data_IF_760292221712
#
_entry.id   IF_760292221712
#
_cell.length_a   1.000
_cell.length_b   1.000
_cell.length_c   1.000
_cell.angle_alpha   90.00
_cell.angle_beta   90.00
_cell.angle_gamma   90.00
#
_symmetry.space_group_name_H-M   'P 1'
#
loop_
_entity.id
_entity.type
_entity.pdbx_description
1 polymer ?
#
# COMPACT_ATOMS: atom_id res chain seq x y z
N UNK A 1 52.16 -1.96 -18.98
CA UNK A 1 51.24 -1.50 -18.37
C UNK A 1 51.38 -1.59 -16.97
N UNK A 2 51.44 -0.30 -16.25
CA UNK A 2 52.09 -0.15 -14.76
C UNK A 2 50.46 -0.85 -13.97
N UNK A 3 50.79 -1.63 -12.93
CA UNK A 3 49.86 -1.56 -12.42
C UNK A 3 50.03 -0.89 -10.77
N UNK A 4 51.25 -0.25 -10.36
CA UNK A 4 51.43 0.02 -9.15
C UNK A 4 50.88 1.62 -9.31
N UNK A 5 49.67 1.69 -9.43
CA UNK A 5 48.97 3.31 -9.79
C UNK A 5 48.92 3.57 -8.27
N UNK A 6 48.84 4.80 -7.86
CA UNK A 6 48.18 4.73 -6.37
C UNK A 6 46.63 5.19 -6.63
N UNK A 7 45.78 4.79 -5.93
CA UNK A 7 44.49 5.25 -6.10
C UNK A 7 44.24 6.60 -5.93
N UNK A 8 43.57 6.66 -7.07
CA UNK A 8 42.67 8.43 -7.02
C UNK A 8 42.14 9.02 -5.69
N UNK A 9 42.54 10.25 -5.53
CA UNK A 9 41.81 10.85 -3.85
C UNK A 9 40.48 11.05 -4.29
N UNK A 10 39.32 10.96 -5.29
CA UNK A 10 38.81 11.54 -6.02
C UNK A 10 37.71 9.99 -6.28
N UNK A 11 36.43 9.95 -6.56
CA UNK A 11 35.60 8.52 -7.23
C UNK A 11 35.49 8.29 -8.21
N UNK A 12 36.34 9.05 -9.28
CA UNK A 12 36.79 8.77 -10.33
C UNK A 12 37.27 7.48 -10.99
N UNK A 13 37.70 7.06 -10.34
CA UNK A 13 38.91 5.47 -10.52
C UNK A 13 37.26 4.89 -10.31
N UNK A 14 36.53 4.92 -9.93
CA UNK A 14 34.96 4.00 -9.84
C UNK A 14 34.45 3.82 -11.47
N UNK A 15 34.33 5.22 -11.87
CA UNK A 15 33.61 5.44 -12.93
C UNK A 15 34.52 5.17 -14.58
N UNK A 16 34.74 3.82 -14.30
CA UNK A 16 35.23 3.35 -15.79
C UNK A 16 34.71 3.76 -16.87
N UNK A 17 35.07 3.62 -17.92
CA UNK A 17 33.95 3.05 -18.81
C UNK A 17 33.38 4.79 -19.56
N UNK A 18 32.50 4.72 -20.52
CA UNK A 18 31.87 5.83 -21.01
C UNK A 18 30.54 6.32 -20.19
N UNK A 19 30.63 7.69 -19.52
CA UNK A 19 29.15 7.64 -18.62
C UNK A 19 28.03 8.10 -18.91
N UNK A 20 26.76 7.18 -18.34
CA UNK A 20 25.58 7.57 -18.72
C UNK A 20 24.66 9.28 -18.43
N UNK A 21 25.63 9.90 -19.58
CA UNK A 21 25.53 11.00 -19.40
C UNK A 21 23.73 12.14 -19.60
N UNK A 22 22.93 10.86 -20.44
CA UNK A 22 21.45 11.56 -20.08
C UNK A 22 20.64 10.69 -18.99
N UNK A 23 21.43 9.50 -17.66
CA UNK A 23 21.08 9.88 -16.52
C UNK A 23 21.35 10.40 -15.34
N UNK A 24 22.71 11.10 -15.75
CA UNK A 24 22.90 12.16 -15.28
C UNK A 24 21.97 13.60 -15.17
N UNK A 25 21.77 13.72 -16.48
CA UNK A 25 20.90 15.16 -16.75
C UNK A 25 19.58 14.63 -15.91
N UNK A 26 18.74 13.62 -15.67
CA UNK A 26 17.89 13.36 -15.23
C UNK A 26 17.90 13.17 -13.65
N UNK A 27 19.04 12.76 -13.27
CA UNK A 27 18.73 12.36 -11.83
C UNK A 27 19.05 13.91 -11.42
N UNK A 28 19.84 14.78 -12.09
CA UNK A 28 19.80 16.42 -11.64
C UNK A 28 18.69 17.02 -11.58
N UNK A 29 17.54 16.60 -12.59
CA UNK A 29 16.54 17.58 -12.83
C UNK A 29 15.61 16.98 -11.86
N UNK A 30 15.58 15.49 -11.26
CA UNK A 30 14.88 15.12 -10.52
C UNK A 30 15.05 14.98 -8.94
N UNK A 31 16.48 15.34 -8.94
CA UNK A 31 17.06 15.84 -7.59
C UNK A 31 16.47 17.09 -6.98
N UNK A 32 16.57 17.79 -8.41
CA UNK A 32 16.02 19.92 -8.05
C UNK A 32 14.97 19.53 -6.88
N UNK A 33 14.20 18.35 -7.72
CA UNK A 33 12.30 18.60 -7.18
C UNK A 33 12.71 18.54 -5.98
N UNK A 34 13.26 17.15 -5.15
CA UNK A 34 13.67 16.65 -3.94
C UNK A 34 14.12 17.77 -3.44
N UNK A 35 15.07 18.63 -3.42
CA UNK A 35 15.90 19.32 -3.05
C UNK A 35 14.62 20.71 -2.53
N UNK A 36 13.57 20.94 -3.45
CA UNK A 36 13.27 22.08 -3.47
C UNK A 36 11.38 21.73 -2.70
N UNK A 37 11.53 20.29 -2.54
CA UNK A 37 10.19 20.21 -1.15
C UNK A 37 10.81 20.14 -0.13
N UNK A 38 11.99 19.49 0.06
CA UNK A 38 13.40 19.16 1.23
C UNK A 38 12.90 18.02 1.92
N UNK A 39 13.50 17.26 2.24
CA UNK A 39 13.84 15.47 2.71
C UNK A 39 13.48 15.37 4.02
N UNK A 40 12.76 16.24 4.90
CA UNK A 40 12.08 16.46 6.25
C UNK A 40 10.73 16.31 5.83
N UNK A 41 10.13 17.23 4.78
CA UNK A 41 8.94 17.82 4.88
C UNK A 41 8.34 16.52 3.49
N UNK A 42 9.08 15.98 2.85
CA UNK A 42 8.63 14.94 1.94
C UNK A 42 8.63 13.25 3.48
N UNK A 43 9.68 13.31 4.09
CA UNK A 43 9.42 12.39 5.13
C UNK A 43 8.67 12.12 5.86
N UNK A 44 8.03 13.42 6.31
CA UNK A 44 6.81 14.23 7.34
C UNK A 44 5.73 13.69 6.46
N UNK A 45 5.67 13.83 5.51
CA UNK A 45 4.44 13.55 4.32
C UNK A 45 4.14 12.54 4.18
N UNK A 46 5.24 11.14 3.69
CA UNK A 46 4.97 10.11 4.30
C UNK A 46 4.82 9.47 5.29
N UNK A 47 5.22 10.01 6.13
CA UNK A 47 4.46 8.96 7.75
C UNK A 47 3.05 9.28 7.77
N UNK A 48 2.63 10.33 7.74
CA UNK A 48 1.27 10.84 8.00
C UNK A 48 0.77 9.87 7.02
N UNK A 49 0.93 9.75 6.01
CA UNK A 49 0.67 8.72 4.84
C UNK A 49 0.02 7.73 5.58
N UNK A 50 1.19 7.05 5.44
CA UNK A 50 1.71 5.48 6.09
C UNK A 50 0.61 5.19 7.77
N UNK A 51 1.14 6.17 8.42
CA UNK A 51 -0.05 6.16 9.63
C UNK A 51 -1.69 6.31 9.33
N UNK A 52 -1.90 6.88 8.58
CA UNK A 52 -3.75 6.70 7.92
C UNK A 52 -3.79 4.91 7.31
N UNK A 53 -2.63 5.02 6.63
CA UNK A 53 -2.89 3.27 6.00
C UNK A 53 -2.84 2.03 7.00
N UNK A 54 -1.86 2.32 7.63
CA UNK A 54 -1.08 1.38 8.54
C UNK A 54 -2.57 0.74 9.81
N UNK A 55 -3.09 2.12 10.30
CA UNK A 55 -4.45 2.14 10.85
C UNK A 55 -5.68 1.67 10.16
N UNK A 56 -5.96 1.51 8.71
CA UNK A 56 -6.84 1.01 7.68
C UNK A 56 -6.38 -0.84 7.46
N UNK A 57 -5.21 -0.90 7.34
CA UNK A 57 -4.55 -2.13 7.40
C UNK A 57 -5.02 -3.35 8.27
N UNK A 58 -4.56 -2.53 9.57
CA UNK A 58 -4.81 -3.17 11.08
C UNK A 58 -6.70 -3.55 10.91
N UNK A 59 -7.33 -2.99 10.76
CA UNK A 59 -8.54 -2.95 10.86
C UNK A 59 -9.29 -3.75 10.37
N UNK A 60 -8.53 -3.86 8.96
CA UNK A 60 -8.77 -5.41 8.01
C UNK A 60 -7.87 -6.89 8.19
N UNK A 61 -7.77 -6.46 9.27
CA UNK A 61 -6.66 -8.22 10.12
C UNK A 61 -5.17 -7.90 9.25
N UNK A 62 -4.56 -7.27 8.66
CA UNK A 62 -3.19 -6.90 8.15
C UNK A 62 -2.13 -6.88 9.93
N UNK A 63 -1.22 -7.47 9.44
CA UNK A 63 -0.08 -7.59 10.88
C UNK A 63 0.77 -6.35 9.99
N UNK A 64 1.29 -5.34 10.77
CA UNK A 64 2.13 -4.42 10.38
C UNK A 64 3.45 -4.56 10.48
N UNK A 65 4.65 -4.48 10.19
CA UNK A 65 5.95 -4.93 10.20
C UNK A 65 6.36 -3.71 10.66
N UNK A 66 6.45 -2.21 10.07
CA UNK A 66 6.45 -0.79 10.53
C UNK A 66 7.35 -1.00 11.99
N UNK A 67 8.72 -1.00 12.11
CA UNK A 67 9.20 -0.01 13.68
C UNK A 67 8.23 0.22 14.49
N UNK A 68 8.03 -0.36 15.57
CA UNK A 68 6.97 0.25 17.03
C UNK A 68 7.36 1.62 16.94
N UNK A 69 9.13 1.68 17.41
CA UNK A 69 9.63 3.27 17.10
C UNK A 69 9.46 3.94 16.11
N UNK A 70 8.65 5.30 16.63
CA UNK A 70 8.73 6.17 15.50
C UNK A 70 10.11 6.99 14.88
N UNK A 71 11.16 6.91 15.74
CA UNK A 71 12.88 7.41 15.44
C UNK A 71 13.09 6.31 14.17
N UNK A 72 12.77 5.11 13.90
CA UNK A 72 13.39 4.12 13.43
C UNK A 72 12.65 3.98 12.08
N UNK A 73 11.08 4.62 11.90
CA UNK A 73 10.43 3.87 10.77
C UNK A 73 11.35 4.53 9.21
N UNK A 74 10.70 3.81 8.55
CA UNK A 74 10.91 4.39 7.06
C UNK A 74 10.06 4.72 6.53
N UNK A 75 10.18 5.08 5.25
CA UNK A 75 9.41 5.58 4.19
C UNK A 75 8.35 4.26 3.68
N UNK A 76 7.95 3.58 4.39
CA UNK A 76 7.19 2.22 3.38
C UNK A 76 6.54 1.60 4.45
N UNK A 77 5.88 0.80 3.87
CA UNK A 77 4.77 -0.20 5.05
C UNK A 77 4.81 -1.54 4.04
N UNK A 78 5.65 -2.00 5.34
CA UNK A 78 5.48 -3.66 4.56
C UNK A 78 4.00 -4.47 5.95
N UNK A 79 3.27 -5.33 5.25
CA UNK A 79 2.17 -5.75 6.21
C UNK A 79 2.15 -7.50 5.67
N UNK A 80 2.10 -8.16 6.79
CA UNK A 80 1.65 -9.48 6.63
C UNK A 80 0.23 -9.87 6.42
N UNK A 81 -0.47 -10.26 5.03
CA UNK A 81 -1.38 -10.77 4.79
C UNK A 81 -2.50 -11.52 6.06
N UNK A 82 -3.52 -11.27 6.30
CA UNK A 82 -4.69 -11.99 7.06
C UNK A 82 -4.65 -13.54 6.66
N UNK A 83 -5.64 -14.52 7.38
CA UNK A 83 -5.66 -15.55 6.80
C UNK A 83 -6.20 -15.88 5.56
N UNK A 84 -6.38 -17.16 4.86
CA UNK A 84 -7.13 -16.75 3.87
C UNK A 84 -6.68 -16.20 2.22
N UNK A 85 -5.80 -15.12 2.56
CA UNK A 85 -4.95 -14.24 1.31
C UNK A 85 -3.99 -14.32 1.55
N UNK A 86 -3.16 -14.14 -0.29
CA UNK A 86 -1.68 -13.99 -0.05
C UNK A 86 -1.16 -12.82 -0.66
N UNK A 87 0.18 -12.03 -0.31
CA UNK A 87 0.38 -10.91 -0.57
C UNK A 87 0.44 -10.85 -1.98
N UNK A 88 1.04 -12.12 -2.91
CA UNK A 88 0.78 -11.66 -4.58
C UNK A 88 -0.34 -11.65 -4.81
N UNK A 89 -1.23 -12.52 -4.59
CA UNK A 89 -3.43 -12.68 -5.34
C UNK A 89 -3.46 -11.17 -5.21
N UNK A 90 -3.44 -10.44 -3.86
CA UNK A 90 -3.76 -9.69 -3.24
C UNK A 90 -2.98 -7.95 -4.25
N UNK A 91 -1.76 -8.61 -4.03
CA UNK A 91 -1.02 -7.31 -4.97
C UNK A 91 -1.58 -7.44 -7.13
N UNK A 92 -1.90 -8.63 -6.95
CA UNK A 92 -2.34 -8.77 -8.70
C UNK A 92 -3.72 -8.58 -8.26
N UNK A 93 -4.49 -8.34 -7.87
CA UNK A 93 -6.26 -7.92 -7.36
C UNK A 93 -6.07 -6.12 -7.42
N UNK A 94 -5.22 -6.18 -6.76
CA UNK A 94 -5.10 -4.33 -6.46
C UNK A 94 -4.75 -3.69 -7.87
N UNK A 95 -3.48 -4.75 -8.48
CA UNK A 95 -2.76 -3.67 -9.59
C UNK A 95 -4.22 -3.89 -10.49
N UNK A 96 -4.65 -4.42 -11.23
CA UNK A 96 -6.15 -4.79 -12.32
C UNK A 96 -6.90 -3.32 -11.63
N UNK A 97 -6.88 -2.91 -9.89
CA UNK A 97 -7.40 -1.58 -9.95
C UNK A 97 -6.62 -0.62 -9.79
N UNK A 98 -5.38 -0.23 -10.69
CA UNK A 98 -4.59 0.64 -10.58
C UNK A 98 -3.99 1.18 -9.66
N UNK A 99 -3.78 0.26 -8.44
CA UNK A 99 -3.11 0.23 -7.15
C UNK A 99 -1.79 -0.35 -7.51
N UNK A 100 -0.60 -0.04 -7.20
CA UNK A 100 0.61 -0.75 -7.79
C UNK A 100 1.34 -0.96 -6.53
N UNK A 101 1.36 -2.40 -5.51
CA UNK A 101 2.41 -2.40 -4.74
C UNK A 101 3.58 -3.78 -4.49
N UNK A 102 4.32 -3.96 -4.16
CA UNK A 102 5.65 -4.61 -4.11
C UNK A 102 4.89 -6.00 -3.15
N UNK A 103 5.17 -6.96 -3.61
CA UNK A 103 5.48 -7.95 -2.49
C UNK A 103 7.17 -8.86 -2.14
N UNK A 104 7.93 -7.91 -1.20
CA UNK A 104 8.94 -9.16 -0.77
C UNK A 104 8.86 -9.66 0.09
N UNK A 105 9.65 -10.84 -0.11
CA UNK A 105 9.76 -11.80 1.22
C UNK A 105 8.39 -12.45 1.48
N UNK A 106 7.35 -12.33 0.57
CA UNK A 106 5.98 -12.65 1.13
C UNK A 106 4.80 -11.92 1.87
N UNK A 107 5.74 -10.51 2.02
CA UNK A 107 4.87 -9.57 2.54
C UNK A 107 4.68 -8.34 1.73
N UNK A 108 2.88 -8.16 1.62
CA UNK A 108 2.63 -6.42 1.03
C UNK A 108 2.95 -5.55 1.28
N UNK A 109 3.63 -4.84 0.42
CA UNK A 109 4.34 -3.79 0.54
C UNK A 109 4.08 -2.44 -0.29
N UNK A 110 3.48 -1.19 0.67
CA UNK A 110 3.35 0.01 0.63
C UNK A 110 4.52 0.88 0.40
N UNK A 111 4.98 2.03 -0.60
CA UNK A 111 5.77 2.80 -0.53
C UNK A 111 5.18 3.83 -1.42
N UNK A 112 4.76 4.87 -0.82
CA UNK A 112 4.42 6.15 -1.34
C UNK A 112 5.32 7.05 -1.02
N UNK A 113 5.60 8.50 -2.01
CA UNK A 113 6.40 9.00 -1.88
C UNK A 113 5.51 10.76 -2.22
N UNK A 114 6.25 11.41 -1.98
CA UNK A 114 6.11 12.83 -2.06
C UNK A 114 4.67 13.35 -2.87
N UNK A 115 4.57 13.21 -4.75
CA UNK A 115 3.13 12.82 -5.30
C UNK A 115 2.37 12.44 -4.74
N UNK A 116 2.36 11.22 -4.12
CA UNK A 116 0.95 10.51 -3.31
C UNK A 116 0.31 11.21 -2.62
N UNK A 117 -1.48 11.91 -2.60
CA UNK A 117 -1.59 12.61 -1.87
C UNK A 117 -2.84 11.84 -0.56
N UNK A 118 -2.56 12.68 0.33
CA UNK A 118 -3.20 11.81 1.56
C UNK A 118 -4.72 11.30 1.62
N UNK A 119 -5.31 12.12 0.44
CA UNK A 119 -6.79 12.14 0.18
C UNK A 119 -6.80 10.60 -0.72
N UNK A 120 -5.64 9.81 -0.98
CA UNK A 120 -6.14 8.92 -2.11
C UNK A 120 -5.82 7.53 -0.91
N UNK A 121 -5.87 7.32 0.41
CA UNK A 121 -5.63 6.59 1.55
C UNK A 121 -6.92 6.14 1.75
N UNK A 122 -8.21 6.46 1.91
CA UNK A 122 -9.43 6.36 1.96
C UNK A 122 -9.76 5.25 0.45
N UNK A 123 -9.37 5.84 -0.73
CA UNK A 123 -9.75 4.75 -1.95
C UNK A 123 -8.98 3.80 -1.75
N UNK A 124 -7.55 4.19 -1.52
CA UNK A 124 -6.69 2.45 -1.80
C UNK A 124 -7.08 1.77 -0.55
N UNK A 125 -7.70 1.96 0.23
CA UNK A 125 -8.09 1.40 1.57
C UNK A 125 -9.83 0.52 0.81
N UNK A 126 -10.73 1.25 0.32
CA UNK A 126 -11.69 0.59 -0.69
C UNK A 126 -11.42 -0.44 -1.70
N UNK A 127 -10.40 -0.03 -2.68
CA UNK A 127 -9.54 -0.88 -3.32
C UNK A 127 -8.94 -2.30 -2.87
N UNK A 128 -8.56 -2.09 -1.70
CA UNK A 128 -7.99 -3.47 -1.31
C UNK A 128 -9.39 -4.08 -0.44
N UNK A 129 -10.63 -3.68 -0.03
CA UNK A 129 -11.55 -4.49 0.13
C UNK A 129 -12.11 -5.12 -0.93
N UNK A 130 -12.22 -4.50 -2.06
CA UNK A 130 -12.91 -5.32 -3.16
C UNK A 130 -11.43 -6.79 -3.22
N UNK A 131 -10.71 -5.88 -3.62
CA UNK A 131 -9.28 -6.92 -3.97
C UNK A 131 -9.59 -8.28 -2.47
N UNK A 132 -9.51 -7.55 -1.66
CA UNK A 132 -9.61 -9.09 -0.54
C UNK A 132 -10.71 -10.41 -1.17
N UNK A 133 -11.90 -9.19 -1.20
CA UNK A 133 -13.04 -10.16 -1.95
C UNK A 133 -13.14 -10.69 -3.20
N UNK A 134 -12.49 -10.48 -3.90
CA UNK A 134 -11.77 -11.15 -4.99
C UNK A 134 -11.02 -12.28 -5.00
N UNK A 135 -9.98 -11.93 -3.99
CA UNK A 135 -8.96 -13.01 -3.63
C UNK A 135 -10.10 -14.55 -2.76
N UNK A 136 -10.94 -13.92 -2.09
CA UNK A 136 -11.57 -15.22 -1.03
C UNK A 136 -12.57 -15.72 -1.93
N UNK A 137 -13.23 -14.97 -3.35
CA UNK A 137 -14.11 -15.72 -3.80
C UNK A 137 -15.58 -15.17 -2.90
N UNK A 138 -15.67 -14.35 -2.76
CA UNK A 138 -16.81 -13.65 -1.75
C UNK A 138 -17.44 -12.95 -3.13
N UNK A 139 -18.87 -13.17 -2.93
CA UNK A 139 -20.03 -12.71 -4.05
C UNK A 139 -19.42 -10.75 -3.81
N UNK A 140 -20.23 -9.74 -4.50
CA UNK A 140 -19.74 -8.61 -4.28
C UNK A 140 -21.26 -8.00 -3.85
N UNK A 141 -21.82 -7.43 -2.89
CA UNK A 141 -22.49 -6.63 -1.88
C UNK A 141 -23.48 -6.25 -3.04
N UNK A 142 -25.17 -6.61 -2.57
CA UNK A 142 -26.28 -6.20 -3.23
C UNK A 142 -26.62 -4.62 -3.11
N UNK A 143 -26.91 -4.01 -3.80
CA UNK A 143 -27.54 -2.91 -3.45
C UNK A 143 -28.60 -2.89 -1.68
N UNK A 144 -29.03 -4.21 -1.64
CA UNK A 144 -30.20 -4.41 -0.60
C UNK A 144 -28.92 -4.40 0.73
N UNK A 145 -27.63 -5.06 0.33
CA UNK A 145 -26.58 -4.82 1.33
C UNK A 145 -25.94 -3.83 1.61
N UNK A 146 -25.39 -2.94 1.29
CA UNK A 146 -25.22 -1.26 1.18
C UNK A 146 -26.37 -0.89 1.67
N UNK A 147 -27.72 -0.87 1.07
CA UNK A 147 -28.66 -0.16 2.21
C UNK A 147 -28.75 -0.51 3.69
N UNK A 148 -28.84 -1.76 3.80
CA UNK A 148 -28.43 -2.08 5.43
C UNK A 148 -27.41 -1.65 5.91
N UNK A 149 -26.63 -1.97 5.22
CA UNK A 149 -24.74 -1.29 6.16
C UNK A 149 -25.33 -0.01 6.74
N UNK A 150 -25.86 1.06 6.10
CA UNK A 150 -25.74 1.97 6.27
C UNK A 150 -27.44 2.70 6.91
N UNK A 151 -27.75 1.44 6.91
CA UNK A 151 -29.24 1.63 7.90
C UNK A 151 -30.12 2.72 7.25
N UNK A 152 -30.24 2.18 5.76
CA UNK A 152 -31.35 3.07 5.12
C UNK A 152 -32.38 1.70 5.17
N UNK A 153 -32.25 0.67 5.28
CA UNK A 153 -33.35 -0.41 5.20
C UNK A 153 -33.00 -1.19 6.66
N UNK A 154 -34.23 -0.69 7.46
CA UNK A 154 -34.41 -2.12 8.52
C UNK A 154 -33.42 -3.40 8.25
N UNK A 155 -32.96 -4.25 9.62
CA UNK A 155 -32.43 -5.51 9.20
C UNK A 155 -33.40 -6.69 8.91
N UNK A 156 -33.40 -7.80 8.23
CA UNK A 156 -33.84 -8.58 7.87
C UNK A 156 -34.46 -9.30 9.02
N UNK A 157 -35.81 -8.78 8.86
CA UNK A 157 -36.65 -9.87 9.99
C UNK A 157 -36.68 -11.20 9.64
N UNK A 158 -35.96 -11.94 10.70
CA UNK A 158 -35.96 -13.20 10.82
C UNK A 158 -37.76 -13.25 10.83
N UNK A 159 -38.15 -14.07 9.78
CA UNK A 159 -39.66 -14.51 9.39
C UNK A 159 -40.00 -15.28 10.73
N UNK A 160 -41.15 -15.22 11.02
CA UNK A 160 -41.66 -15.50 12.55
C UNK A 160 -42.34 -16.65 12.05
N UNK A 161 -42.17 -17.84 12.65
CA UNK A 161 -42.23 -19.12 12.98
C UNK A 161 -44.02 -19.19 12.47
N UNK A 162 -44.48 -19.08 10.93
CA UNK A 162 -46.19 -19.20 10.97
C UNK A 162 -46.53 -20.98 11.78
N UNK A 163 -46.51 -20.33 13.08
CA UNK A 163 -46.95 -21.59 13.97
C UNK A 163 -48.21 -22.18 13.37
N UNK A 164 -48.27 -23.71 12.30
CA UNK A 164 -49.52 -24.27 12.56
C UNK A 164 -50.71 -24.37 13.28
N UNK A 165 -51.72 -23.41 12.68
CA UNK A 165 -52.84 -24.01 13.14
C UNK A 165 -53.69 -24.85 13.16
N UNK A 166 -53.16 -26.15 13.88
CA UNK A 166 -53.92 -27.65 13.40
C UNK A 166 -55.91 -26.54 14.27
N UNK A 167 -56.88 -27.03 13.19
CA UNK A 167 -58.15 -26.95 13.96
C UNK A 167 -59.16 -27.48 12.63
N UNK A 168 -59.82 -28.76 13.79
CA UNK A 168 -61.18 -29.30 13.16
C UNK A 168 -61.23 -30.21 11.72
#
# INVERSE_FOLDING_TARGET
MRYDKPIRGSADYLEGGAPNLVGFAGLEAGLAAIQQIGRVRIFSHVQIYLDALEAGLRDRGFTSLRAPDIARRSGILSVECPAGVTAADTAAALRKRGVSVTTPDGALRFSPHWPNAHREVPRVLDTLDEALREVRGERAPTLVDIARARGLLPDAVDDVEETSNDSE
#
